data_IF_905834246113
#
_entry.id   IF_905834246113
#
_cell.length_a   1.000
_cell.length_b   1.000
_cell.length_c   1.000
_cell.angle_alpha   90.00
_cell.angle_beta   90.00
_cell.angle_gamma   90.00
#
_symmetry.space_group_name_H-M   'P 1'
#
loop_
_entity.id
_entity.type
_entity.pdbx_description
1 polymer ?
#
# COMPACT_ATOMS: atom_id res chain seq x y z
N UNK A 1 21.96 15.53 -14.61
CA UNK A 1 21.55 14.46 -13.46
C UNK A 1 20.67 13.51 -14.79
N UNK A 2 19.63 14.01 -14.91
CA UNK A 2 18.70 13.35 -16.06
C UNK A 2 19.37 12.94 -17.30
N UNK A 3 20.13 13.99 -17.86
CA UNK A 3 21.21 13.01 -19.32
C UNK A 3 22.20 12.05 -19.16
N UNK A 4 22.52 12.05 -18.02
CA UNK A 4 23.80 11.27 -17.92
C UNK A 4 23.02 9.72 -17.67
N UNK A 5 21.99 10.18 -16.91
CA UNK A 5 20.95 8.26 -16.52
C UNK A 5 20.70 8.14 -17.47
N UNK A 6 19.95 9.27 -18.99
CA UNK A 6 19.65 8.27 -20.52
C UNK A 6 20.34 7.46 -20.72
N UNK A 7 21.72 8.42 -20.91
CA UNK A 7 23.16 8.08 -21.78
C UNK A 7 23.40 6.54 -21.58
N UNK A 8 23.48 6.50 -19.94
CA UNK A 8 24.02 5.41 -19.08
C UNK A 8 23.20 4.11 -19.81
N UNK A 9 21.59 4.73 -19.84
CA UNK A 9 20.42 3.39 -20.22
C UNK A 9 20.35 3.26 -21.83
N UNK A 10 20.49 3.92 -22.30
CA UNK A 10 20.91 3.91 -23.86
C UNK A 10 22.15 3.01 -24.42
N UNK A 11 23.24 3.13 -23.63
CA UNK A 11 24.34 2.36 -23.56
C UNK A 11 24.23 0.96 -23.56
N UNK A 12 23.55 0.66 -22.28
CA UNK A 12 23.38 -1.07 -21.45
C UNK A 12 22.12 -1.25 -22.94
N UNK A 13 21.48 -0.79 -23.44
CA UNK A 13 20.66 -1.02 -24.56
C UNK A 13 21.17 -1.11 -25.49
N UNK A 14 22.31 -0.61 -26.38
CA UNK A 14 22.74 -1.04 -27.57
C UNK A 14 23.94 -2.27 -26.99
N UNK A 15 24.29 -2.06 -26.08
CA UNK A 15 25.14 -3.21 -25.71
C UNK A 15 24.80 -4.41 -25.66
N UNK A 16 23.36 -4.78 -25.08
CA UNK A 16 22.64 -5.79 -25.33
C UNK A 16 22.01 -6.14 -26.62
N UNK A 17 21.96 -5.39 -27.26
CA UNK A 17 21.72 -5.70 -28.78
C UNK A 17 22.79 -6.24 -29.69
N UNK A 18 23.86 -5.35 -29.30
CA UNK A 18 25.02 -5.52 -30.29
C UNK A 18 25.35 -7.14 -29.81
N UNK A 19 25.73 -7.60 -28.26
CA UNK A 19 26.39 -8.44 -27.81
C UNK A 19 25.58 -9.57 -27.83
N UNK A 20 24.43 -9.85 -27.62
CA UNK A 20 23.32 -10.82 -27.26
C UNK A 20 22.04 -10.96 -28.48
N UNK A 21 21.96 -10.12 -29.25
CA UNK A 21 21.23 -10.04 -30.64
C UNK A 21 19.68 -10.12 -29.90
N UNK A 22 19.53 -9.54 -28.70
CA UNK A 22 18.25 -9.17 -28.66
C UNK A 22 17.67 -8.20 -29.52
N UNK A 23 16.16 -8.64 -30.23
CA UNK A 23 15.64 -7.97 -30.52
C UNK A 23 15.12 -7.02 -30.16
N UNK A 24 14.88 -5.33 -30.75
CA UNK A 24 14.41 -4.30 -30.15
C UNK A 24 13.07 -4.31 -29.52
N UNK A 25 12.11 -4.92 -29.96
CA UNK A 25 10.93 -5.81 -29.56
C UNK A 25 11.09 -6.65 -28.32
N UNK A 26 11.94 -7.29 -28.02
CA UNK A 26 11.99 -7.84 -27.09
C UNK A 26 12.41 -7.06 -25.80
N UNK A 27 12.78 -5.92 -25.78
CA UNK A 27 13.22 -5.07 -24.95
C UNK A 27 12.02 -4.00 -24.67
N UNK A 28 11.38 -3.52 -25.76
CA UNK A 28 10.26 -2.88 -25.55
C UNK A 28 9.20 -3.83 -25.00
N UNK A 29 9.23 -5.16 -25.04
CA UNK A 29 8.42 -5.85 -24.34
C UNK A 29 8.61 -6.02 -23.39
N UNK A 30 9.68 -6.34 -23.16
CA UNK A 30 10.41 -6.34 -21.03
C UNK A 30 10.00 -5.19 -20.18
N UNK A 31 9.82 -3.90 -21.17
CA UNK A 31 10.12 -2.31 -20.50
C UNK A 31 8.02 -2.24 -20.44
N UNK A 32 7.49 -2.98 -21.41
CA UNK A 32 6.01 -2.78 -21.35
C UNK A 32 5.84 -3.81 -20.02
N UNK A 33 6.20 -4.71 -20.30
CA UNK A 33 5.66 -5.61 -19.05
C UNK A 33 6.30 -5.65 -17.34
N UNK A 34 7.43 -4.73 -17.72
CA UNK A 34 7.59 -4.43 -16.18
C UNK A 34 6.37 -2.97 -16.27
N UNK A 35 6.45 -1.88 -16.69
CA UNK A 35 5.02 -1.00 -16.43
C UNK A 35 4.20 -1.37 -16.30
N UNK A 36 3.48 -2.18 -16.73
CA UNK A 36 2.12 -3.08 -16.58
C UNK A 36 2.12 -3.72 -15.47
N UNK A 37 3.78 -4.24 -14.70
CA UNK A 37 3.44 -4.84 -13.26
C UNK A 37 3.54 -4.05 -12.91
N UNK A 38 4.30 -3.20 -12.65
CA UNK A 38 4.39 -2.03 -11.56
C UNK A 38 3.06 -1.26 -11.02
N UNK A 39 2.03 -1.10 -12.12
CA UNK A 39 0.98 -0.61 -11.80
C UNK A 39 -0.11 -1.57 -11.91
N UNK A 40 -0.08 -2.10 -12.18
CA UNK A 40 -1.31 -3.29 -11.63
C UNK A 40 -0.68 -3.87 -10.05
N UNK A 41 0.20 -3.83 -9.76
CA UNK A 41 0.97 -3.66 -8.00
C UNK A 41 0.58 -2.71 -7.52
N UNK A 42 0.24 -1.44 -8.00
CA UNK A 42 -0.21 -0.61 -7.65
C UNK A 42 -1.39 -0.25 -7.10
N UNK A 43 -2.28 -0.73 -7.99
CA UNK A 43 -3.66 -1.03 -7.63
C UNK A 43 -4.37 -2.28 -6.59
N UNK A 44 -3.35 -2.84 -6.87
CA UNK A 44 -3.65 -4.44 -6.38
C UNK A 44 -3.26 -3.49 -4.44
N UNK A 45 -2.30 -3.36 -4.18
CA UNK A 45 -1.95 -2.90 -2.66
C UNK A 45 -3.00 -1.95 -2.41
N UNK A 46 -3.46 -0.87 -3.42
CA UNK A 46 -4.84 0.09 -3.41
C UNK A 46 -5.96 -0.83 -2.64
N UNK A 47 -6.36 -1.52 -3.75
CA UNK A 47 -7.71 -2.78 -3.43
C UNK A 47 -7.70 -3.33 -1.99
N UNK A 48 -6.60 -3.77 -1.58
CA UNK A 48 -6.39 -4.59 -0.45
C UNK A 48 -6.06 -3.66 0.70
N UNK A 49 -5.18 -2.31 0.89
CA UNK A 49 -5.80 -1.16 1.75
C UNK A 49 -7.03 -1.17 2.11
N UNK A 50 -7.95 -0.71 1.11
CA UNK A 50 -9.66 -0.34 1.08
C UNK A 50 -10.11 -1.53 1.41
N UNK A 51 -9.97 -2.74 1.29
CA UNK A 51 -10.56 -4.25 1.88
C UNK A 51 -10.01 -3.91 3.17
N UNK A 52 -8.63 -3.87 3.43
CA UNK A 52 -8.80 -3.80 5.33
C UNK A 52 -9.41 -2.68 5.96
N UNK A 53 -8.99 -1.41 5.37
CA UNK A 53 -10.13 -0.22 5.75
C UNK A 53 -11.54 -0.29 6.15
N UNK A 54 -12.28 -1.12 5.13
CA UNK A 54 -13.49 -1.55 5.30
C UNK A 54 -13.69 -2.81 6.39
N UNK A 55 -13.08 -3.81 6.30
CA UNK A 55 -13.05 -4.87 7.43
C UNK A 55 -12.96 -4.52 9.00
N UNK A 56 -11.57 -3.32 8.88
CA UNK A 56 -11.28 -2.86 10.41
C UNK A 56 -12.59 -1.88 10.85
N UNK A 57 -12.98 -1.62 9.88
CA UNK A 57 -14.31 -0.03 10.42
C UNK A 57 -15.45 -1.09 10.60
N UNK A 58 -15.99 -1.88 9.61
CA UNK A 58 -17.19 -2.87 10.47
C UNK A 58 -17.16 -3.89 11.72
N UNK A 59 -15.72 -4.07 11.77
CA UNK A 59 -14.92 -4.96 12.67
C UNK A 59 -15.34 -3.76 14.03
N UNK A 60 -14.56 -2.56 14.22
CA UNK A 60 -14.59 -1.54 15.23
C UNK A 60 -16.30 -1.65 15.37
N UNK A 61 -17.03 -1.12 14.12
CA UNK A 61 -18.71 -0.62 14.70
C UNK A 61 -19.28 -1.64 15.16
N UNK A 62 -19.06 -2.79 14.92
CA UNK A 62 -20.02 -4.04 15.79
C UNK A 62 -19.40 -4.59 17.04
N UNK A 63 -18.13 -4.07 17.78
CA UNK A 63 -17.09 -4.59 18.28
C UNK A 63 -17.70 -3.96 19.60
N UNK A 64 -17.88 -4.56 20.77
CA UNK A 64 -18.27 -4.52 22.33
C UNK A 64 -17.18 -3.15 22.70
N UNK A 65 -16.69 -2.61 23.49
CA UNK A 65 -16.27 -1.65 24.90
C UNK A 65 -15.42 -1.69 24.57
N UNK A 66 -15.17 -3.10 25.04
CA UNK A 66 -14.06 -3.95 25.91
C UNK A 66 -13.00 -3.99 24.63
N UNK A 67 -13.43 -4.84 23.98
CA UNK A 67 -12.62 -4.64 22.56
C UNK A 67 -11.86 -3.73 21.70
N UNK A 68 -12.93 -2.85 21.94
CA UNK A 68 -12.57 -1.28 21.15
C UNK A 68 -11.62 -0.28 22.33
N UNK A 69 -11.56 -0.80 23.49
CA UNK A 69 -10.44 0.27 24.46
C UNK A 69 -9.18 -0.99 24.02
N UNK A 70 -9.41 -2.33 24.49
CA UNK A 70 -8.57 -3.60 23.83
C UNK A 70 -7.80 -3.09 23.00
N UNK A 71 -8.22 -2.49 21.53
CA UNK A 71 -7.62 -2.29 20.27
C UNK A 71 -6.80 -0.76 20.40
N UNK A 72 -7.63 0.28 20.88
CA UNK A 72 -6.90 1.25 20.81
C UNK A 72 -6.16 2.03 21.58
N UNK A 73 -5.80 0.81 22.48
CA UNK A 73 -4.43 0.91 23.55
C UNK A 73 -3.55 -0.57 23.38
N UNK A 74 -3.86 -1.42 23.24
CA UNK A 74 -2.93 -2.71 22.76
C UNK A 74 -2.55 -3.15 21.46
N UNK A 75 -3.45 -2.74 20.45
CA UNK A 75 -2.90 -3.05 19.12
C UNK A 75 -2.18 -2.83 18.48
N UNK A 76 -1.15 -3.56 18.09
CA UNK A 76 0.10 -3.29 17.19
C UNK A 76 -0.44 -2.88 15.58
N UNK A 77 -1.74 -3.58 15.11
CA UNK A 77 -2.19 -2.67 13.98
C UNK A 77 -3.04 -0.86 14.19
N UNK A 78 -2.13 -0.44 13.83
CA UNK A 78 -2.23 1.21 13.83
C UNK A 78 -3.43 1.84 13.01
N UNK A 79 -3.91 0.62 12.18
CA UNK A 79 -5.25 1.28 11.71
C UNK A 79 -6.22 0.98 11.97
N UNK A 80 -6.71 -0.44 12.80
CA UNK A 80 -7.32 -1.11 13.74
C UNK A 80 -7.48 -0.11 15.03
N UNK A 81 -6.09 0.27 15.52
CA UNK A 81 -6.38 1.35 17.30
C UNK A 81 -6.70 2.36 16.54
N UNK A 82 -6.65 2.82 15.32
CA UNK A 82 -7.12 4.59 14.74
C UNK A 82 -8.56 4.32 14.46
N UNK A 83 -9.02 3.10 14.27
CA UNK A 83 -10.56 3.21 13.83
C UNK A 83 -11.41 2.89 15.18
N UNK A 84 -10.93 1.98 15.96
CA UNK A 84 -11.26 1.83 17.46
C UNK A 84 -11.42 3.32 18.39
N UNK A 85 -10.39 3.56 18.23
CA UNK A 85 -10.52 5.09 18.74
C UNK A 85 -11.31 6.09 18.22
N UNK A 86 -11.64 6.24 16.69
CA UNK A 86 -12.62 7.22 16.55
C UNK A 86 -14.14 6.50 16.52
N UNK A 87 -13.74 5.02 16.86
CA UNK A 87 -15.40 4.60 17.49
C UNK A 87 -15.75 4.71 18.79
N UNK A 88 -14.46 4.40 19.79
CA UNK A 88 -15.16 5.15 20.97
C UNK A 88 -15.42 6.53 21.49
N UNK A 89 -14.55 7.52 21.13
CA UNK A 89 -14.48 8.96 20.76
C UNK A 89 -16.48 9.41 19.99
N UNK A 90 -16.64 8.31 19.18
CA UNK A 90 -18.40 8.17 18.41
C UNK A 90 -19.26 8.09 19.58
N UNK A 91 -19.43 7.09 19.76
CA UNK A 91 -19.95 6.65 21.27
C UNK A 91 -19.86 7.15 22.49
N UNK A 92 -18.77 7.85 22.98
CA UNK A 92 -18.60 8.05 24.47
C UNK A 92 -17.50 9.34 24.63
N UNK A 93 -17.67 10.20 23.04
CA UNK A 93 -17.47 11.23 23.84
C UNK A 93 -16.18 11.59 24.07
N UNK A 94 -15.35 12.58 24.23
CA UNK A 94 -13.60 12.82 24.94
C UNK A 94 -13.93 12.31 26.08
N UNK A 95 -15.83 11.31 27.56
CA UNK A 95 -15.41 10.55 28.21
C UNK A 95 -14.78 9.41 28.20
N UNK A 96 -14.20 9.39 27.08
CA UNK A 96 -13.77 7.43 26.27
C UNK A 96 -12.48 7.45 27.39
N UNK A 97 -11.67 7.94 27.28
CA UNK A 97 -10.36 7.85 27.80
C UNK A 97 -10.33 8.10 29.51
N UNK A 98 -11.44 8.09 30.00
CA UNK A 98 -11.88 8.22 31.61
C UNK A 98 -12.31 6.84 31.61
N UNK A 99 -12.52 6.05 30.76
CA UNK A 99 -13.35 4.67 30.77
C UNK A 99 -12.36 3.61 30.87
N UNK A 100 -10.70 4.60 30.23
CA UNK A 100 -9.79 3.40 30.26
C UNK A 100 -9.53 2.93 32.17
#
# INVERSE_FOLDING_TARGET
>A
MFLIILIIVLGICWYLHAKKGIKWGHMLGAIGLGIVSIIYWAFKVDADLDKKVSNNFEKTHNATKEDLVYWATQSNDLMLSGSAERELRRRYGENWRQIL
#
